data_IF_378320425375
#
_entry.id   IF_378320425375
#
_cell.length_a   1.000
_cell.length_b   1.000
_cell.length_c   1.000
_cell.angle_alpha   90.00
_cell.angle_beta   90.00
_cell.angle_gamma   90.00
#
_symmetry.space_group_name_H-M   'P 1'
#
loop_
_entity.id
_entity.type
_entity.pdbx_description
1 polymer ?
#
# COMPACT_ATOMS: atom_id res chain seq x y z
N UNK A 1 1.25 21.60 -6.52
CA UNK A 1 0.47 20.76 -4.75
C UNK A 1 1.51 21.80 -3.86
N UNK A 2 0.35 22.70 -3.24
CA UNK A 2 0.71 23.23 -2.19
C UNK A 2 -0.47 22.62 -1.12
N UNK A 3 0.99 21.88 -0.43
CA UNK A 3 0.79 20.99 0.85
C UNK A 3 0.78 21.53 2.37
N UNK A 4 -0.06 21.28 3.02
CA UNK A 4 0.05 22.22 4.53
C UNK A 4 0.57 20.65 5.15
N UNK A 5 0.68 21.83 6.38
CA UNK A 5 1.99 20.71 7.31
C UNK A 5 0.42 19.37 7.67
N UNK A 6 -0.24 19.74 8.32
CA UNK A 6 -1.85 19.08 7.93
C UNK A 6 -2.01 17.85 7.36
N UNK A 7 -1.89 17.84 5.81
CA UNK A 7 -2.10 17.08 5.06
C UNK A 7 -1.07 16.36 4.55
N UNK A 8 0.07 16.82 4.90
CA UNK A 8 1.29 16.29 4.98
C UNK A 8 1.03 14.87 6.06
N UNK A 9 0.91 15.24 7.66
CA UNK A 9 0.61 14.64 8.37
C UNK A 9 -0.11 13.82 8.90
N UNK A 10 -1.39 13.38 7.91
CA UNK A 10 -2.82 13.16 7.16
C UNK A 10 -2.27 11.88 6.49
N UNK A 11 -1.19 12.31 5.80
CA UNK A 11 -0.36 11.44 4.48
C UNK A 11 0.33 10.14 5.40
N UNK A 12 0.85 10.71 6.07
CA UNK A 12 2.12 10.22 7.12
C UNK A 12 1.42 9.12 8.06
N UNK A 13 0.31 9.15 8.71
CA UNK A 13 -0.62 8.31 9.39
C UNK A 13 -1.11 7.68 8.54
N UNK A 14 -1.35 7.68 7.31
CA UNK A 14 -2.44 7.08 6.16
C UNK A 14 -1.32 5.76 5.96
N UNK A 15 -0.07 6.99 5.08
CA UNK A 15 1.10 5.46 4.93
C UNK A 15 1.66 4.72 6.18
N UNK A 16 1.31 5.00 7.23
CA UNK A 16 1.84 4.44 8.52
C UNK A 16 0.61 3.17 8.82
N UNK A 17 -0.36 3.11 8.81
CA UNK A 17 -1.66 2.36 8.82
C UNK A 17 -1.60 1.12 7.63
N UNK A 18 -1.22 1.77 6.45
CA UNK A 18 -1.48 0.69 5.17
C UNK A 18 -0.44 -0.18 5.22
N UNK A 19 1.14 0.22 6.22
CA UNK A 19 2.20 -0.60 5.85
C UNK A 19 1.85 -2.10 6.99
N UNK A 20 0.89 -1.77 7.60
CA UNK A 20 1.00 -2.73 8.98
C UNK A 20 0.12 -4.16 7.94
N UNK A 21 -1.41 -3.71 7.31
CA UNK A 21 -1.37 -4.86 6.46
C UNK A 21 -0.36 -5.57 5.00
N UNK A 22 0.12 -4.64 4.74
CA UNK A 22 1.39 -5.12 4.14
C UNK A 22 2.44 -6.30 4.54
N UNK A 23 3.15 -5.51 5.73
CA UNK A 23 4.02 -5.92 6.44
C UNK A 23 3.46 -7.68 7.10
N UNK A 24 2.44 -8.11 7.18
CA UNK A 24 1.05 -8.97 7.42
C UNK A 24 1.18 -10.06 6.65
N UNK A 25 0.87 -9.33 5.15
CA UNK A 25 0.55 -10.32 4.09
C UNK A 25 2.15 -11.16 3.49
N UNK A 26 2.94 -9.84 3.62
CA UNK A 26 4.67 -10.27 3.68
C UNK A 26 5.22 -11.13 4.90
N UNK A 27 4.81 -11.09 6.28
CA UNK A 27 4.99 -12.29 6.97
C UNK A 27 4.51 -13.68 6.38
N UNK A 28 3.31 -13.94 6.25
CA UNK A 28 2.31 -14.51 6.39
C UNK A 28 2.92 -15.63 4.54
N UNK A 29 2.77 -14.84 3.59
CA UNK A 29 3.65 -14.95 2.34
C UNK A 29 5.17 -16.13 2.24
N UNK A 30 5.84 -15.41 3.34
CA UNK A 30 7.42 -15.82 3.52
C UNK A 30 7.16 -17.45 4.31
N UNK A 31 6.49 -16.95 5.78
CA UNK A 31 6.34 -18.63 5.87
C UNK A 31 5.59 -19.93 4.70
N UNK A 32 4.84 -19.33 4.03
CA UNK A 32 3.99 -20.15 3.04
C UNK A 32 5.24 -20.68 2.33
N UNK A 33 6.25 -19.81 1.60
CA UNK A 33 7.55 -19.94 1.35
C UNK A 33 8.75 -21.01 2.08
N UNK A 34 8.48 -21.28 3.03
CA UNK A 34 9.35 -22.24 3.71
C UNK A 34 10.06 -21.69 4.36
N UNK A 35 10.23 -20.20 4.82
CA UNK A 35 10.77 -19.44 6.31
C UNK A 35 10.28 -20.01 7.40
N UNK A 36 10.91 -19.70 8.20
CA UNK A 36 11.14 -19.93 9.70
C UNK A 36 9.89 -18.77 10.60
N UNK A 37 9.02 -18.95 11.29
CA UNK A 37 8.42 -17.54 11.70
C UNK A 37 9.40 -16.30 12.48
N UNK A 38 10.58 -17.27 13.11
CA UNK A 38 11.10 -16.09 13.64
C UNK A 38 11.74 -15.80 12.39
N UNK A 39 12.56 -15.39 11.20
CA UNK A 39 13.40 -15.15 10.00
C UNK A 39 12.04 -14.60 9.43
N UNK A 40 11.17 -15.40 9.16
CA UNK A 40 10.22 -14.41 8.11
C UNK A 40 9.44 -13.16 9.00
N UNK A 41 9.31 -12.98 10.03
CA UNK A 41 9.11 -12.13 10.91
C UNK A 41 9.99 -10.74 10.57
N UNK A 42 11.64 -11.53 11.03
CA UNK A 42 12.06 -9.90 10.87
C UNK A 42 12.67 -9.42 8.89
N UNK A 43 12.09 -10.90 8.27
CA UNK A 43 12.46 -10.19 6.94
C UNK A 43 11.14 -9.07 6.54
N UNK A 44 9.80 -9.34 7.10
CA UNK A 44 9.12 -8.31 6.95
C UNK A 44 8.96 -7.11 7.64
N UNK A 45 9.69 -7.18 8.84
CA UNK A 45 9.88 -5.76 9.28
C UNK A 45 10.82 -5.17 9.14
N UNK A 46 11.86 -6.16 8.40
CA UNK A 46 12.64 -4.84 8.18
C UNK A 46 12.28 -4.35 6.62
N UNK A 47 11.62 -5.25 5.46
CA UNK A 47 11.00 -4.80 4.43
C UNK A 47 10.07 -3.67 4.70
N UNK A 48 9.10 -3.81 5.60
CA UNK A 48 8.24 -2.51 5.95
C UNK A 48 9.47 -1.39 6.92
N UNK A 49 10.13 -1.50 7.11
CA UNK A 49 10.46 -0.43 8.20
C UNK A 49 11.48 0.32 7.25
N UNK A 50 12.17 -0.48 6.44
CA UNK A 50 13.20 -0.33 5.76
C UNK A 50 13.00 0.83 4.06
N UNK A 51 11.79 -0.06 3.57
CA UNK A 51 11.78 0.65 2.39
C UNK A 51 10.82 2.03 1.96
N UNK A 52 10.13 2.48 2.92
CA UNK A 52 9.69 3.29 2.75
C UNK A 52 10.46 4.84 3.47
N UNK A 53 10.81 4.85 4.41
CA UNK A 53 11.88 5.21 5.04
C UNK A 53 13.36 5.95 3.75
N UNK A 54 13.85 4.69 2.59
CA UNK A 54 14.84 4.54 2.11
C UNK A 54 14.24 4.91 0.87
N UNK A 55 12.71 4.89 0.65
CA UNK A 55 12.07 5.60 -0.68
C UNK A 55 11.94 7.07 -0.47
N UNK A 56 11.70 7.46 0.39
CA UNK A 56 12.02 8.88 0.62
C UNK A 56 13.90 9.41 0.57
N UNK A 57 14.46 9.42 1.68
CA UNK A 57 15.69 9.14 0.99
C UNK A 57 16.34 9.34 0.08
N UNK A 58 15.76 8.46 -1.24
CA UNK A 58 16.17 8.18 -2.37
C UNK A 58 15.39 9.37 -3.23
N UNK A 59 14.20 9.72 -2.85
CA UNK A 59 13.64 10.86 -3.15
C UNK A 59 13.89 12.32 -2.92
N UNK A 60 14.69 12.67 -2.02
CA UNK A 60 14.89 13.65 -1.00
C UNK A 60 15.77 14.65 -2.40
N UNK A 61 16.88 14.08 -2.81
CA UNK A 61 17.68 15.04 -4.07
C UNK A 61 16.74 15.53 -5.28
N UNK A 62 15.56 14.27 -5.40
CA UNK A 62 14.67 14.29 -6.52
C UNK A 62 13.15 15.62 -6.21
N UNK A 63 13.15 15.32 -5.07
CA UNK A 63 11.66 16.54 -5.19
C UNK A 63 11.77 17.61 -5.47
N UNK A 64 12.60 18.72 -5.61
CA UNK A 64 12.57 19.82 -6.49
C UNK A 64 12.87 20.34 -7.64
N UNK A 65 13.30 18.72 -8.35
CA UNK A 65 13.38 18.71 -9.58
C UNK A 65 12.30 18.04 -10.37
N UNK A 66 11.16 17.13 -9.69
CA UNK A 66 10.61 16.73 -10.59
C UNK A 66 9.44 17.63 -10.95
N UNK A 67 8.94 17.65 -12.28
CA UNK A 67 7.87 18.50 -12.75
C UNK A 67 6.54 18.05 -12.29
N UNK A 68 5.84 18.65 -12.10
CA UNK A 68 4.32 17.81 -11.83
C UNK A 68 4.16 17.29 -12.79
N UNK A 69 4.42 17.05 -14.54
CA UNK A 69 3.77 16.03 -15.38
C UNK A 69 4.45 14.67 -14.87
N UNK A 70 5.96 14.84 -14.60
CA UNK A 70 6.88 13.80 -13.99
C UNK A 70 5.94 13.16 -13.01
N UNK A 71 5.98 13.92 -11.89
CA UNK A 71 4.53 13.58 -10.48
C UNK A 71 3.56 12.80 -10.81
N UNK A 72 2.73 13.04 -12.08
CA UNK A 72 1.47 12.50 -12.40
C UNK A 72 1.75 11.34 -12.79
N UNK A 73 2.79 10.88 -13.80
CA UNK A 73 3.25 9.92 -14.26
C UNK A 73 3.96 8.75 -13.23
N UNK A 74 4.90 9.34 -12.08
CA UNK A 74 4.81 8.24 -11.08
C UNK A 74 3.82 8.13 -10.00
N UNK A 75 2.98 9.07 -10.08
CA UNK A 75 1.70 8.70 -8.91
C UNK A 75 0.98 7.30 -10.06
N UNK A 76 0.39 8.20 -11.04
CA UNK A 76 -0.28 6.84 -12.33
C UNK A 76 0.49 5.65 -12.38
N UNK A 77 1.72 5.51 -12.06
CA UNK A 77 2.45 4.15 -12.57
C UNK A 77 2.68 3.64 -10.69
N UNK A 78 2.28 4.37 -9.59
CA UNK A 78 1.92 3.56 -8.70
C UNK A 78 0.88 3.32 -8.02
N UNK A 79 -0.40 3.98 -8.54
CA UNK A 79 -1.56 3.61 -8.60
C UNK A 79 -1.80 2.17 -9.28
N UNK A 80 -1.79 2.13 -10.55
CA UNK A 80 -1.70 1.01 -11.37
C UNK A 80 -0.61 -0.27 -10.54
N UNK A 81 0.60 -0.16 -10.15
CA UNK A 81 1.09 -1.45 -9.61
C UNK A 81 0.60 -1.56 -8.12
N UNK A 82 -0.03 -0.79 -7.31
CA UNK A 82 -0.93 -1.34 -6.40
C UNK A 82 -2.21 -2.19 -6.80
N UNK A 83 -3.12 -2.04 -7.88
CA UNK A 83 -3.68 -2.28 -8.76
C UNK A 83 -3.27 -3.78 -8.76
N UNK A 84 -2.28 -3.82 -9.30
CA UNK A 84 -2.31 -5.00 -10.24
C UNK A 84 -1.77 -6.29 -9.21
N UNK A 85 -1.11 -5.68 -7.55
CA UNK A 85 -0.87 -6.51 -6.37
C UNK A 85 -2.32 -6.83 -5.92
N UNK A 86 -3.22 -5.98 -5.60
CA UNK A 86 -4.56 -6.16 -5.89
C UNK A 86 -5.19 -7.14 -6.29
N UNK A 87 -5.16 -7.05 -7.15
CA UNK A 87 -5.86 -7.88 -8.46
C UNK A 87 -4.98 -9.42 -8.17
N UNK A 88 -3.75 -9.16 -8.52
CA UNK A 88 -3.26 -10.52 -9.07
C UNK A 88 -3.35 -11.41 -7.78
N UNK A 89 -2.87 -10.72 -6.51
CA UNK A 89 -2.27 -11.23 -5.20
C UNK A 89 -3.52 -11.50 -4.35
N UNK A 90 -4.17 -10.26 -4.01
CA UNK A 90 -5.30 -10.06 -2.92
C UNK A 90 -6.20 -10.88 -3.50
N UNK A 91 -7.38 -10.76 -4.19
CA UNK A 91 -8.22 -11.10 -4.36
C UNK A 91 -8.05 -12.62 -4.68
N UNK A 92 -7.06 -13.20 -5.32
CA UNK A 92 -7.63 -14.65 -5.90
C UNK A 92 -7.56 -15.80 -3.94
N UNK A 93 -6.96 -14.37 -2.52
CA UNK A 93 -7.09 -14.87 -1.53
C UNK A 93 -8.62 -14.79 -0.83
N UNK A 94 -9.46 -14.07 -1.17
CA UNK A 94 -10.55 -13.12 -0.74
C UNK A 94 -11.62 -14.79 -1.02
N UNK A 95 -11.16 -15.03 -2.04
CA UNK A 95 -12.30 -16.36 -3.21
C UNK A 95 -12.02 -17.88 -2.34
N UNK A 96 -10.97 -18.23 -1.00
CA UNK A 96 -10.58 -19.28 -1.29
C UNK A 96 -11.19 -19.65 0.42
N UNK A 97 -11.69 -18.77 1.73
CA UNK A 97 -12.07 -18.78 2.68
C UNK A 97 -13.35 -17.99 2.62
N UNK A 98 -13.87 -18.61 2.74
CA UNK A 98 -15.71 -18.15 3.45
C UNK A 98 -16.00 -16.88 2.43
N UNK A 99 -16.23 -17.33 1.27
CA UNK A 99 -16.16 -16.46 0.07
C UNK A 99 -17.52 -15.28 0.01
N UNK A 100 -18.74 -15.87 0.64
CA UNK A 100 -19.55 -14.92 0.75
C UNK A 100 -19.56 -13.32 1.62
N UNK A 101 -18.67 -14.15 2.68
CA UNK A 101 -18.24 -12.81 3.72
C UNK A 101 -17.41 -12.24 3.52
N UNK A 102 -16.56 -12.86 2.55
CA UNK A 102 -15.27 -12.09 1.94
C UNK A 102 -15.53 -10.92 1.23
N UNK A 103 -16.41 -11.82 0.04
CA UNK A 103 -17.16 -11.23 -1.43
C UNK A 103 -17.85 -9.39 -0.28
N UNK A 104 -18.40 -9.78 0.75
CA UNK A 104 -19.10 -8.74 0.98
C UNK A 104 -18.21 -7.69 1.73
N UNK A 105 -17.13 -7.91 2.41
CA UNK A 105 -16.36 -7.31 2.78
C UNK A 105 -15.17 -6.31 1.66
N UNK A 106 -14.87 -7.05 0.89
CA UNK A 106 -14.24 -7.04 -0.63
C UNK A 106 -15.42 -5.61 -1.37
N UNK A 107 -16.52 -5.58 -1.45
CA UNK A 107 -17.38 -4.90 -1.90
C UNK A 107 -17.78 -3.98 -1.33
N UNK A 108 -17.85 -3.59 -0.05
CA UNK A 108 -17.74 -2.69 0.75
C UNK A 108 -16.68 -1.56 0.45
N UNK A 109 -15.32 -2.46 0.60
CA UNK A 109 -14.57 -1.15 0.11
C UNK A 109 -14.60 -1.19 -0.73
N UNK A 110 -14.99 -1.48 -2.26
CA UNK A 110 -15.09 -0.96 -3.74
C UNK A 110 -15.93 0.09 -3.66
N UNK A 111 -17.16 0.17 -2.62
CA UNK A 111 -18.05 1.28 -2.33
C UNK A 111 -17.58 2.03 -1.73
N UNK A 112 -16.85 2.07 -0.70
CA UNK A 112 -16.09 3.08 -0.03
C UNK A 112 -15.25 3.90 -1.00
N UNK A 113 -14.08 3.23 -1.60
CA UNK A 113 -13.51 3.50 -2.26
C UNK A 113 -14.16 4.38 -3.55
N UNK A 114 -15.25 4.31 -3.86
CA UNK A 114 -15.69 4.79 -4.97
C UNK A 114 -16.94 6.57 -4.46
N UNK A 115 -16.90 5.43 -3.20
CA UNK A 115 -17.80 7.27 -2.38
C UNK A 115 -16.87 8.22 -2.03
N UNK A 116 -15.55 7.77 -1.90
CA UNK A 116 -14.17 8.68 -1.52
C UNK A 116 -14.19 9.45 -2.81
N UNK A 117 -14.17 8.66 -4.03
CA UNK A 117 -13.19 9.47 -5.33
C UNK A 117 -14.65 10.74 -5.48
N UNK A 118 -15.94 10.03 -5.13
CA UNK A 118 -17.25 11.13 -5.58
C UNK A 118 -17.25 12.10 -4.62
N UNK A 119 -16.74 12.04 -3.75
CA UNK A 119 -16.23 13.33 -2.41
C UNK A 119 -15.57 14.11 -2.70
N UNK A 120 -14.29 13.74 -2.84
CA UNK A 120 -13.16 13.96 -3.22
C UNK A 120 -13.41 15.08 -4.20
N UNK A 121 -13.83 15.46 -5.11
CA UNK A 121 -13.95 16.39 -6.34
C UNK A 121 -15.30 17.91 -5.59
#
# INVERSE_FOLDING_TARGET
>A
FSVHLFTGLLAAIGMILHELPEGIIVYVALQRGCYQGRRAWWYAFLAAAVSTPLGALVSYPLAGRVSDASLSLLLALAAGVLLYVAAAHLLPQVEQENRSISMLFFLAGVVLAVAIVLLGE
#
